data_IF_102594308408
#
_entry.id   IF_102594308408
#
_cell.length_a   1.000
_cell.length_b   1.000
_cell.length_c   1.000
_cell.angle_alpha   90.00
_cell.angle_beta   90.00
_cell.angle_gamma   90.00
#
_symmetry.space_group_name_H-M   'P 1'
#
loop_
_entity.id
_entity.type
_entity.pdbx_description
1 polymer ?
#
# COMPACT_ATOMS: atom_id res chain seq x y z
N UNK A 1 -30.78 -52.64 37.50
CA UNK A 1 -31.55 -51.36 36.81
C UNK A 1 -31.79 -50.25 37.82
N UNK A 2 -31.52 -48.79 37.14
CA UNK A 2 -31.39 -47.82 37.96
C UNK A 2 -30.44 -47.21 39.20
N UNK A 3 -29.83 -46.46 39.13
CA UNK A 3 -29.66 -45.02 39.82
C UNK A 3 -28.63 -43.95 38.44
N UNK A 4 -29.34 -43.12 38.32
CA UNK A 4 -28.63 -41.76 37.83
C UNK A 4 -27.78 -41.08 38.52
N UNK A 5 -26.41 -40.66 37.99
CA UNK A 5 -25.47 -39.53 38.47
C UNK A 5 -25.47 -38.54 37.59
N UNK A 6 -25.71 -37.39 37.67
CA UNK A 6 -25.40 -36.43 36.17
C UNK A 6 -23.88 -36.18 36.79
N UNK A 7 -22.92 -35.84 35.82
CA UNK A 7 -21.81 -35.02 36.39
C UNK A 7 -21.58 -34.16 34.90
N UNK A 8 -22.05 -32.89 34.50
CA UNK A 8 -21.35 -31.83 33.56
C UNK A 8 -20.09 -31.76 33.46
N UNK A 9 -19.60 -31.76 32.39
CA UNK A 9 -18.37 -31.10 31.76
C UNK A 9 -18.43 -29.84 31.57
N UNK A 10 -18.13 -28.82 32.38
CA UNK A 10 -17.76 -27.79 31.76
C UNK A 10 -17.32 -26.82 31.05
N UNK A 11 -18.75 -26.26 30.22
CA UNK A 11 -17.85 -25.43 29.09
C UNK A 11 -17.01 -24.45 29.70
N UNK A 12 -15.13 -25.02 29.47
CA UNK A 12 -14.53 -23.67 29.39
C UNK A 12 -14.38 -23.71 27.68
N UNK A 13 -15.25 -22.04 27.39
CA UNK A 13 -15.14 -21.03 26.37
C UNK A 13 -13.83 -20.82 26.67
N UNK A 14 -12.87 -20.70 25.91
CA UNK A 14 -11.49 -20.32 25.69
C UNK A 14 -11.67 -19.20 24.54
N UNK A 15 -12.19 -18.20 24.68
CA UNK A 15 -12.34 -17.28 24.14
C UNK A 15 -10.91 -16.44 23.65
N UNK A 16 -10.41 -17.11 22.80
CA UNK A 16 -9.31 -16.70 22.07
C UNK A 16 -9.69 -15.25 21.42
N UNK A 17 -9.83 -14.53 21.80
CA UNK A 17 -9.79 -12.97 21.08
C UNK A 17 -8.58 -12.66 20.82
N UNK A 18 -8.99 -13.16 19.37
CA UNK A 18 -7.98 -12.43 18.27
C UNK A 18 -8.41 -11.02 18.34
N UNK A 19 -7.45 -10.53 19.06
CA UNK A 19 -7.32 -8.78 18.50
C UNK A 19 -7.18 -8.67 16.99
N UNK A 20 -7.85 -9.04 16.49
CA UNK A 20 -7.71 -8.48 14.65
C UNK A 20 -8.03 -6.90 14.97
N UNK A 21 -6.75 -6.08 15.09
CA UNK A 21 -6.67 -4.95 14.79
C UNK A 21 -7.58 -4.51 13.53
N UNK A 22 -8.77 -3.73 14.38
CA UNK A 22 -9.51 -2.84 13.22
C UNK A 22 -8.82 -2.25 12.83
N UNK A 23 -7.27 -1.78 12.14
CA UNK A 23 -7.04 -1.27 11.61
C UNK A 23 -7.28 -0.56 10.38
N UNK A 24 -7.67 0.42 10.30
CA UNK A 24 -8.03 1.19 8.86
C UNK A 24 -7.70 0.49 7.69
N UNK A 25 -7.88 0.06 6.65
CA UNK A 25 -8.05 -0.76 5.63
C UNK A 25 -6.85 -0.20 4.80
N UNK A 26 -6.10 0.80 5.42
CA UNK A 26 -5.48 1.65 4.70
C UNK A 26 -4.11 2.48 5.83
N UNK A 27 -2.98 2.57 5.43
CA UNK A 27 -1.63 2.95 6.38
C UNK A 27 -1.85 4.60 6.80
N UNK A 28 -1.38 4.76 7.77
CA UNK A 28 -1.57 6.26 8.53
C UNK A 28 -0.56 7.10 7.27
N UNK A 29 0.28 6.82 7.19
CA UNK A 29 1.39 6.59 6.01
C UNK A 29 0.98 7.06 4.41
N UNK A 30 0.53 7.49 3.67
CA UNK A 30 0.09 7.30 2.11
C UNK A 30 0.90 6.50 1.47
N UNK A 31 1.82 6.77 1.98
CA UNK A 31 3.30 5.31 0.81
C UNK A 31 3.08 4.31 1.78
N UNK A 32 2.31 4.10 2.25
CA UNK A 32 2.34 2.42 2.82
C UNK A 32 1.09 2.00 2.53
N UNK A 33 0.98 0.60 1.75
CA UNK A 33 0.12 0.06 1.27
C UNK A 33 -0.17 -0.70 -0.32
N UNK A 34 -0.63 -1.40 -0.87
CA UNK A 34 -1.26 -1.77 -1.77
C UNK A 34 -1.82 -1.29 -3.01
N UNK A 35 -1.35 -0.82 -3.92
CA UNK A 35 -1.60 -0.46 -5.21
C UNK A 35 -1.77 -1.09 -6.62
N UNK A 36 -3.00 -0.55 -7.43
CA UNK A 36 -2.97 -1.47 -8.14
C UNK A 36 -2.67 -0.15 -9.37
N UNK A 37 -3.23 -1.04 -10.73
CA UNK A 37 -3.34 0.33 -12.09
C UNK A 37 -5.06 0.32 -12.59
N UNK A 38 -5.88 -0.28 -11.87
CA UNK A 38 -7.16 -0.42 -11.50
C UNK A 38 -7.93 -0.30 -10.27
N UNK A 39 -8.77 0.30 -10.04
CA UNK A 39 -9.69 0.51 -9.14
C UNK A 39 -10.47 -0.75 -8.66
N UNK A 40 -10.35 -1.74 -9.57
CA UNK A 40 -11.11 -3.47 -9.65
C UNK A 40 -10.27 -3.95 -9.73
N UNK A 41 -9.35 -4.22 -9.83
CA UNK A 41 -8.34 -5.55 -9.49
C UNK A 41 -7.00 -5.44 -8.47
N UNK A 42 -6.89 -6.72 -8.29
CA UNK A 42 -5.85 -7.19 -6.91
C UNK A 42 -4.34 -5.80 -7.13
N UNK A 43 -3.76 -6.04 -6.28
CA UNK A 43 -2.75 -5.22 -5.81
C UNK A 43 -1.89 -5.35 -6.95
N UNK A 44 -0.96 -4.18 -7.99
CA UNK A 44 -0.10 -5.13 -8.79
C UNK A 44 1.98 -4.92 -8.04
N UNK A 45 1.38 -3.93 -7.10
CA UNK A 45 2.59 -3.99 -6.00
C UNK A 45 1.98 -3.51 -4.49
N UNK A 46 2.79 -3.30 -3.66
CA UNK A 46 2.70 -3.13 -2.49
C UNK A 46 3.63 -2.78 -1.71
N UNK A 47 3.37 -1.43 -1.05
CA UNK A 47 4.98 -0.81 -0.39
C UNK A 47 4.53 -1.20 1.53
N UNK A 48 6.13 -1.64 1.48
CA UNK A 48 6.16 -2.01 2.94
C UNK A 48 7.22 -1.78 3.67
N UNK A 49 7.34 -0.90 4.86
CA UNK A 49 8.03 -0.12 5.86
C UNK A 49 8.70 -0.77 7.06
N UNK A 50 9.60 -1.13 6.94
CA UNK A 50 10.56 -1.62 7.82
C UNK A 50 12.09 -1.27 8.31
N UNK A 51 12.05 -1.05 9.64
CA UNK A 51 13.73 -0.45 10.46
C UNK A 51 13.31 1.25 9.75
N UNK A 52 12.23 1.71 9.34
CA UNK A 52 12.03 2.77 8.91
C UNK A 52 12.47 2.96 7.30
N UNK A 53 12.72 2.30 6.46
CA UNK A 53 13.21 2.62 5.34
C UNK A 53 11.91 1.67 4.58
N UNK A 54 11.41 2.23 3.23
CA UNK A 54 10.63 1.28 2.44
C UNK A 54 11.17 0.64 1.30
N UNK A 55 10.26 -0.67 1.05
CA UNK A 55 10.57 -1.56 0.05
C UNK A 55 9.19 -1.73 -0.85
N UNK A 56 9.34 -2.09 -2.14
CA UNK A 56 8.67 -2.22 -3.01
C UNK A 56 8.43 -3.48 -3.18
N UNK A 57 7.09 -4.21 -3.54
CA UNK A 57 7.11 -5.88 -3.95
C UNK A 57 5.99 -5.73 -4.75
N UNK A 58 6.47 -6.49 -5.58
CA UNK A 58 5.57 -6.78 -7.14
C UNK A 58 4.82 -7.95 -7.07
N UNK A 59 3.71 -8.30 -7.41
CA UNK A 59 2.94 -9.31 -8.03
C UNK A 59 3.30 -9.82 -9.23
N UNK A 60 3.85 -11.47 -8.64
CA UNK A 60 4.03 -11.84 -9.81
C UNK A 60 3.14 -13.27 -9.99
N UNK A 61 1.89 -13.43 -10.30
CA UNK A 61 1.05 -14.22 -10.32
C UNK A 61 0.47 -14.07 -8.54
N UNK A 62 0.69 -15.37 -8.10
CA UNK A 62 0.21 -15.14 -5.94
C UNK A 62 1.26 -14.78 -5.44
N UNK A 63 2.59 -14.83 -5.90
CA UNK A 63 3.77 -14.47 -5.19
C UNK A 63 4.12 -12.73 -5.20
N UNK A 64 4.86 -12.82 -4.13
CA UNK A 64 5.05 -11.63 -3.69
C UNK A 64 6.61 -11.39 -3.96
N UNK A 65 7.48 -10.50 -4.89
CA UNK A 65 8.87 -10.78 -5.15
C UNK A 65 8.97 -9.23 -4.46
N UNK A 66 10.04 -9.03 -3.66
CA UNK A 66 10.73 -7.74 -2.83
C UNK A 66 11.72 -7.32 -3.97
N UNK A 67 12.04 -6.06 -3.86
CA UNK A 67 13.03 -5.56 -4.11
C UNK A 67 13.79 -5.41 -3.19
N UNK A 68 15.22 -5.57 -3.32
CA UNK A 68 16.29 -5.85 -2.89
C UNK A 68 16.71 -4.26 -1.89
N UNK A 69 16.64 -3.49 -2.55
CA UNK A 69 16.55 -2.17 -2.32
C UNK A 69 15.81 -1.20 -2.15
N UNK A 70 16.06 -0.39 -0.87
CA UNK A 70 15.29 0.34 -0.11
C UNK A 70 14.71 1.33 -1.38
N UNK A 71 13.34 1.90 -1.29
CA UNK A 71 13.05 3.37 -2.57
C UNK A 71 13.46 4.45 -1.40
N UNK A 72 13.85 5.47 -1.85
CA UNK A 72 14.77 6.65 -1.43
C UNK A 72 13.02 7.56 -1.15
N UNK A 73 13.03 8.29 -0.45
CA UNK A 73 11.62 9.51 -0.22
C UNK A 73 12.40 10.64 -1.08
N UNK A 74 11.64 10.90 -2.19
CA UNK A 74 12.46 12.05 -2.68
C UNK A 74 11.94 13.14 -2.26
N UNK A 75 12.91 13.92 -2.17
CA UNK A 75 12.77 15.48 -2.01
C UNK A 75 12.11 16.26 -3.63
N UNK A 76 11.61 17.77 -2.93
CA UNK A 76 11.07 18.27 -4.09
C UNK A 76 12.05 18.15 -5.36
N UNK A 77 13.11 18.67 -5.10
CA UNK A 77 14.12 18.71 -6.39
C UNK A 77 14.19 17.73 -7.17
N UNK A 78 13.90 16.73 -6.69
CA UNK A 78 13.87 15.21 -7.19
C UNK A 78 12.31 14.94 -8.16
N UNK A 79 11.63 15.37 -7.24
CA UNK A 79 9.99 15.55 -7.46
C UNK A 79 9.85 16.23 -8.88
N UNK A 80 10.45 17.47 -9.21
CA UNK A 80 10.12 18.47 -10.47
C UNK A 80 11.64 18.02 -11.23
N UNK A 81 12.41 16.73 -11.52
CA UNK A 81 12.51 16.24 -12.55
C UNK A 81 11.51 15.10 -13.49
N UNK A 82 10.43 14.54 -12.67
CA UNK A 82 9.01 13.89 -13.22
C UNK A 82 7.92 15.02 -13.51
N UNK A 83 7.97 15.77 -12.17
CA UNK A 83 6.47 16.91 -12.32
C UNK A 83 7.32 18.57 -12.26
N UNK A 84 7.82 18.74 -13.74
CA UNK A 84 8.70 20.28 -13.85
C UNK A 84 7.83 21.24 -13.10
N UNK A 85 6.36 21.48 -13.77
CA UNK A 85 5.90 22.36 -13.46
C UNK A 85 4.70 22.16 -12.63
N UNK A 86 4.23 21.23 -11.51
CA UNK A 86 3.44 20.68 -11.07
C UNK A 86 4.20 19.91 -9.62
N UNK A 87 5.54 19.99 -8.82
CA UNK A 87 6.01 19.36 -8.36
C UNK A 87 5.45 20.20 -7.08
N UNK A 88 4.85 21.20 -6.99
CA UNK A 88 3.72 22.03 -5.72
C UNK A 88 2.40 20.99 -5.18
N UNK A 89 2.23 19.89 -6.49
CA UNK A 89 0.79 19.62 -6.43
C UNK A 89 1.49 18.06 -5.63
N UNK A 90 2.68 17.51 -5.43
CA UNK A 90 3.16 16.58 -4.91
C UNK A 90 3.16 16.57 -3.38
N UNK A 91 2.74 15.78 -2.35
CA UNK A 91 2.73 15.49 -1.25
C UNK A 91 4.06 14.83 -1.12
N UNK A 92 4.39 13.68 -1.07
CA UNK A 92 4.91 13.01 -1.00
C UNK A 92 5.40 11.85 -2.05
N UNK A 93 6.88 11.72 -2.31
CA UNK A 93 7.01 10.43 -3.50
C UNK A 93 7.68 9.42 -2.79
N UNK A 94 7.65 7.91 -3.18
CA UNK A 94 8.75 7.18 -2.92
C UNK A 94 9.74 6.85 -4.08
N UNK A 95 10.86 6.95 -4.74
CA UNK A 95 11.34 6.73 -5.87
C UNK A 95 12.78 5.48 -5.66
N UNK A 96 12.77 4.50 -7.11
CA UNK A 96 13.93 4.50 -6.85
C UNK A 96 15.06 4.67 -7.64
N UNK A 97 16.15 5.24 -7.08
CA UNK A 97 17.40 5.85 -7.69
C UNK A 97 17.67 5.51 -8.77
N UNK A 98 17.62 4.42 -9.18
CA UNK A 98 18.11 3.71 -10.30
C UNK A 98 17.26 4.02 -11.53
N UNK A 99 16.13 4.76 -11.01
CA UNK A 99 15.21 4.26 -12.03
C UNK A 99 14.27 3.26 -12.35
N UNK A 100 12.82 3.32 -13.26
CA UNK A 100 12.43 2.06 -13.23
C UNK A 100 11.10 2.24 -12.35
N UNK A 101 10.88 2.68 -10.97
CA UNK A 101 10.06 2.96 -10.23
C UNK A 101 9.88 4.20 -9.47
N UNK A 102 8.61 4.74 -9.57
CA UNK A 102 8.09 5.69 -8.90
C UNK A 102 7.27 5.90 -7.89
N UNK A 103 6.53 5.98 -6.47
CA UNK A 103 4.58 6.09 -6.45
C UNK A 103 5.16 7.71 -5.95
N UNK A 104 4.04 8.50 -6.35
CA UNK A 104 3.42 9.68 -5.81
C UNK A 104 2.37 10.06 -5.43
N UNK A 105 2.44 10.53 -4.50
CA UNK A 105 1.02 11.10 -3.59
C UNK A 105 0.57 12.33 -3.47
N UNK A 106 -0.56 12.87 -4.13
CA UNK A 106 -0.98 14.25 -4.62
C UNK A 106 -1.16 15.12 -3.27
N UNK A 107 -1.37 16.08 -3.04
CA UNK A 107 -2.05 17.06 -2.27
C UNK A 107 -3.37 16.65 -3.25
N UNK A 108 -3.74 17.31 -1.83
CA UNK A 108 -5.71 16.99 -2.11
C UNK A 108 -6.02 18.21 -2.73
N UNK A 109 -6.96 17.99 -3.77
CA UNK A 109 -7.39 19.01 -4.39
C UNK A 109 -6.60 19.23 -5.80
N UNK A 110 -5.51 18.96 -6.28
CA UNK A 110 -4.34 18.42 -6.97
C UNK A 110 -4.75 17.87 -8.99
N UNK A 111 -4.60 18.61 -9.17
CA UNK A 111 -5.16 18.89 -10.87
C UNK A 111 -4.23 18.46 -11.98
N UNK A 112 -3.08 17.79 -11.42
CA UNK A 112 -2.37 17.28 -12.34
C UNK A 112 -2.88 16.59 -13.88
N UNK A 113 -2.55 16.82 -14.89
CA UNK A 113 -2.49 16.46 -15.94
C UNK A 113 -2.03 14.70 -16.27
N UNK A 114 -3.26 13.84 -16.15
CA UNK A 114 -2.97 12.73 -16.12
C UNK A 114 -3.43 12.27 -15.46
N UNK A 115 -3.92 13.23 -13.98
CA UNK A 115 -4.13 12.49 -12.57
C UNK A 115 -5.83 12.02 -12.87
N UNK A 116 -6.00 10.89 -12.53
CA UNK A 116 -7.48 10.08 -12.26
C UNK A 116 -7.98 11.05 -10.90
N UNK A 117 -9.24 11.20 -11.64
CA UNK A 117 -10.50 12.37 -11.08
C UNK A 117 -10.43 11.36 -9.66
N UNK A 118 -10.46 9.98 -9.34
CA UNK A 118 -10.81 9.49 -8.34
C UNK A 118 -9.78 8.89 -7.61
N UNK A 119 -8.27 9.01 -8.01
CA UNK A 119 -6.96 8.46 -7.21
C UNK A 119 -6.26 9.89 -6.68
N UNK A 120 -6.00 9.15 -5.50
CA UNK A 120 -4.27 10.61 -5.26
C UNK A 120 -3.38 10.49 -5.03
N UNK A 121 -2.64 9.19 -6.09
CA UNK A 121 -1.77 8.63 -6.91
C UNK A 121 -1.56 8.44 -8.23
N UNK A 122 0.13 8.56 -8.76
CA UNK A 122 0.44 7.92 -10.14
C UNK A 122 1.78 7.28 -9.28
N UNK A 123 2.15 6.48 -10.24
CA UNK A 123 3.60 5.71 -10.45
C UNK A 123 3.52 5.56 -11.69
N UNK A 124 5.32 5.73 -11.44
CA UNK A 124 5.94 5.49 -12.72
C UNK A 124 6.97 4.16 -12.73
N UNK A 125 6.28 3.20 -13.59
CA UNK A 125 6.67 1.71 -13.82
C UNK A 125 7.39 1.09 -15.31
N UNK A 126 7.99 0.16 -15.36
CA UNK A 126 8.88 -0.26 -16.32
C UNK A 126 7.74 0.07 -17.68
N UNK A 127 6.55 -0.06 -17.58
CA UNK A 127 5.29 -0.24 -18.52
C UNK A 127 5.05 1.45 -18.78
N UNK A 128 5.22 2.24 -17.79
CA UNK A 128 4.52 3.92 -18.31
C UNK A 128 4.46 4.53 -17.06
N UNK A 129 3.93 5.89 -17.28
CA UNK A 129 3.50 6.66 -16.10
C UNK A 129 2.54 6.87 -16.03
N UNK A 130 1.57 6.56 -14.82
CA UNK A 130 -0.12 6.63 -14.97
C UNK A 130 -0.81 6.25 -13.75
N UNK A 131 -1.95 6.69 -13.10
CA UNK A 131 -2.61 7.18 -12.29
C UNK A 131 -2.81 5.44 -11.20
N UNK A 132 -2.44 5.27 -10.16
CA UNK A 132 -2.33 3.91 -9.39
C UNK A 132 -3.17 3.84 -8.38
N UNK A 133 -4.26 3.07 -7.99
CA UNK A 133 -5.17 3.03 -6.68
C UNK A 133 -5.04 2.71 -5.21
N UNK A 134 -4.85 3.35 -4.47
CA UNK A 134 -4.78 2.41 -3.08
C UNK A 134 -5.99 1.11 -3.08
N UNK A 135 -5.28 -0.06 -3.10
CA UNK A 135 -6.65 -1.43 -2.53
C UNK A 135 -6.23 -1.75 -1.51
N UNK A 136 -7.04 -2.69 -1.08
CA UNK A 136 -6.70 -3.64 0.67
C UNK A 136 -5.74 -4.34 -0.46
N UNK A 137 -4.58 -4.43 0.48
CA UNK A 137 -3.39 -5.79 1.00
C UNK A 137 -4.74 -6.94 0.87
N UNK A 138 -4.21 -8.13 0.18
CA UNK A 138 -4.75 -9.41 -0.07
C UNK A 138 -3.66 -10.73 0.56
#
# INVERSE_FOLDING_TARGET
>A
MRTLRLLLPGALLLLTACSGDAGLPFSADPLQGCFATSARKPADFRIEKEGGQYFVSFSRGEQWQREPNALHKATRSEISRYFRDDADQIDSALIRMAGGFGIFHFNKGATLKGKASDSDYMALMLIGAGPVYAVKCQ
#
